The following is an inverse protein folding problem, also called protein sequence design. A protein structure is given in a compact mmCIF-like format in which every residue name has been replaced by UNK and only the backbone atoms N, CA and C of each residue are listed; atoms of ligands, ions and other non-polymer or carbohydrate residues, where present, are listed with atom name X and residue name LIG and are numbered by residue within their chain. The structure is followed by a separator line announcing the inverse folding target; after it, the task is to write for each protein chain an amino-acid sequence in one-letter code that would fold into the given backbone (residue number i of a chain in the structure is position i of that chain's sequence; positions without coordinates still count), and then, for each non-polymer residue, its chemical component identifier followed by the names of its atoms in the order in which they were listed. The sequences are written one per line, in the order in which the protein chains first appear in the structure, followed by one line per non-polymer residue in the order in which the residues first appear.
data_IF_259728671024
#
_entry.id   IF_259728671024
#
_cell.length_a   1.000
_cell.length_b   1.000
_cell.length_c   1.000
_cell.angle_alpha   90.00
_cell.angle_beta   90.00
_cell.angle_gamma   90.00
#
_symmetry.space_group_name_H-M   'P 1'
#
loop_
_entity.id
_entity.type
_entity.pdbx_description
1 polymer ?
#
# COMPACT_ATOMS: atom_id res chain seq x y z
N UNK A 1 -0.15 11.64 49.70
CA UNK A 1 -0.08 11.95 47.78
C UNK A 1 0.97 11.66 47.17
N UNK A 2 1.87 11.10 46.69
CA UNK A 2 0.91 10.20 46.07
C UNK A 2 2.33 9.76 44.37
N UNK A 3 3.47 9.75 44.85
CA UNK A 3 4.26 9.43 44.23
C UNK A 3 4.62 7.80 43.59
N UNK A 4 4.42 7.79 42.64
CA UNK A 4 4.66 6.45 42.28
C UNK A 4 4.27 6.39 40.49
N UNK A 5 5.06 5.54 39.64
CA UNK A 5 5.16 5.50 38.67
C UNK A 5 6.69 6.05 37.68
N UNK A 6 7.88 5.61 37.76
CA UNK A 6 8.83 5.95 37.48
C UNK A 6 10.13 5.15 37.33
N UNK A 7 9.83 3.83 37.69
CA UNK A 7 10.92 2.61 37.63
C UNK A 7 10.57 1.18 37.09
N UNK A 8 10.79 1.77 35.59
CA UNK A 8 10.46 0.32 34.93
C UNK A 8 11.39 0.51 33.77
N UNK A 9 12.89 1.16 33.58
CA UNK A 9 13.93 1.16 33.11
C UNK A 9 15.18 0.50 34.01
N UNK A 10 15.60 -0.80 33.32
CA UNK A 10 16.63 -1.38 33.34
C UNK A 10 16.89 -2.42 34.81
N UNK A 11 15.87 -3.59 33.89
CA UNK A 11 16.16 -4.98 34.38
C UNK A 11 16.76 -5.27 33.31
N UNK A 12 17.90 -5.20 32.62
CA UNK A 12 18.39 -6.04 31.43
C UNK A 12 19.87 -6.71 32.52
N UNK A 13 19.68 -7.95 32.74
CA UNK A 13 20.37 -9.36 33.19
C UNK A 13 21.18 -9.20 31.93
N UNK A 14 22.60 -8.38 32.82
CA UNK A 14 23.73 -8.33 31.97
C UNK A 14 24.51 -9.67 30.88
N UNK A 15 23.73 -10.96 30.98
CA UNK A 15 24.08 -12.19 30.56
C UNK A 15 22.87 -12.16 28.87
N UNK A 16 22.02 -11.42 28.47
CA UNK A 16 21.42 -11.44 27.54
C UNK A 16 22.47 -10.95 26.27
N UNK A 17 22.90 -12.11 25.43
CA UNK A 17 23.30 -11.42 24.32
C UNK A 17 22.55 -10.21 23.15
N UNK A 18 23.26 -9.66 22.85
CA UNK A 18 21.90 -8.42 22.29
C UNK A 18 21.74 -9.41 20.91
N UNK A 19 22.34 -9.97 20.58
CA UNK A 19 22.19 -10.47 19.21
C UNK A 19 20.43 -11.24 19.16
N UNK A 20 20.52 -12.15 20.36
CA UNK A 20 19.34 -13.23 20.88
C UNK A 20 18.55 -12.25 21.39
N UNK A 21 18.37 -10.95 22.01
CA UNK A 21 17.20 -10.42 22.46
C UNK A 21 16.66 -9.62 20.69
N UNK A 22 17.40 -8.86 20.28
CA UNK A 22 17.02 -8.45 18.84
C UNK A 22 16.04 -9.27 17.63
N UNK A 23 16.70 -10.96 18.13
CA UNK A 23 16.24 -12.44 17.52
C UNK A 23 14.66 -12.01 17.99
N UNK A 24 15.04 -12.08 19.75
CA UNK A 24 13.49 -12.91 20.06
C UNK A 24 12.31 -11.55 19.68
N UNK A 25 12.82 -10.26 19.50
CA UNK A 25 12.01 -8.69 18.98
C UNK A 25 11.21 -8.48 17.79
N UNK A 26 11.99 -9.69 16.55
CA UNK A 26 11.74 -9.76 15.35
C UNK A 26 9.95 -9.62 15.18
N UNK A 27 9.02 -10.34 15.51
CA UNK A 27 7.86 -10.30 15.47
C UNK A 27 7.17 -8.92 15.98
N UNK A 28 7.92 -8.45 16.91
CA UNK A 28 7.16 -7.63 17.24
C UNK A 28 7.67 -6.02 16.73
N UNK A 29 9.32 -6.34 16.49
CA UNK A 29 9.55 -5.07 15.06
C UNK A 29 8.69 -5.33 13.96
N UNK A 30 8.27 -6.12 13.07
CA UNK A 30 8.05 -6.34 11.81
C UNK A 30 6.24 -6.32 12.33
N UNK A 31 5.79 -6.27 13.49
CA UNK A 31 4.20 -5.84 13.50
C UNK A 31 3.42 -4.64 13.42
N UNK A 32 4.32 -3.72 14.12
CA UNK A 32 3.71 -2.24 13.90
C UNK A 32 3.77 -1.73 12.61
N UNK A 33 5.24 -1.91 11.73
CA UNK A 33 5.06 -1.05 10.34
C UNK A 33 4.12 -2.03 9.43
N UNK A 34 3.85 -3.45 10.03
CA UNK A 34 2.88 -3.97 8.92
C UNK A 34 1.77 -3.31 9.02
N UNK A 35 1.48 -3.04 10.66
CA UNK A 35 -0.16 -2.91 10.79
C UNK A 35 -0.30 -1.45 9.72
N UNK A 36 0.65 -0.57 9.79
CA UNK A 36 0.25 1.07 9.56
C UNK A 36 0.30 0.73 7.71
N UNK A 37 1.33 -0.05 7.04
CA UNK A 37 1.08 -0.55 5.84
C UNK A 37 -0.70 -1.20 5.61
N UNK A 38 -0.69 -2.13 6.24
CA UNK A 38 -2.72 -2.68 6.20
C UNK A 38 -3.16 -1.22 6.43
N UNK A 39 -3.21 -0.61 6.88
CA UNK A 39 -4.20 0.57 7.28
C UNK A 39 -3.96 1.31 6.12
N UNK A 40 -3.04 2.12 5.66
CA UNK A 40 -2.39 2.78 4.48
C UNK A 40 -3.34 1.89 3.32
N UNK A 41 -2.94 0.85 2.97
CA UNK A 41 -2.90 0.21 1.95
C UNK A 41 -4.72 -0.10 1.74
N UNK A 42 -5.46 -0.14 2.70
CA UNK A 42 -6.95 -0.36 2.86
C UNK A 42 -7.70 1.22 2.07
N UNK A 43 -7.43 2.05 2.99
CA UNK A 43 -7.49 3.19 2.05
C UNK A 43 -7.08 3.44 0.58
N UNK A 44 -5.93 3.09 0.31
CA UNK A 44 -5.32 3.54 -0.89
C UNK A 44 -6.34 2.37 -1.83
N UNK A 45 -6.93 1.30 -1.64
CA UNK A 45 -7.86 0.45 -2.56
C UNK A 45 -9.00 1.10 -2.53
N UNK A 46 -9.51 2.11 -1.53
CA UNK A 46 -10.32 2.01 -1.65
C UNK A 46 -10.94 3.55 -2.26
N UNK A 47 -10.23 3.97 -2.91
CA UNK A 47 -9.57 5.39 -3.64
C UNK A 47 -9.21 4.95 -4.75
N UNK A 48 -8.82 3.97 -5.29
CA UNK A 48 -7.95 3.63 -6.87
C UNK A 48 -8.54 4.59 -7.52
N UNK A 49 -9.93 5.22 -7.57
CA UNK A 49 -10.48 6.02 -8.82
C UNK A 49 -9.29 6.97 -8.87
N UNK A 50 -9.48 8.03 -7.29
CA UNK A 50 -8.54 9.45 -6.64
C UNK A 50 -6.85 8.90 -7.33
N UNK A 51 -6.55 8.02 -6.94
CA UNK A 51 -5.20 7.22 -7.45
C UNK A 51 -5.28 7.90 -8.85
N UNK A 52 -6.10 7.05 -10.01
CA UNK A 52 -6.14 7.09 -11.05
C UNK A 52 -6.20 8.61 -11.89
N UNK A 53 -6.98 9.19 -11.30
CA UNK A 53 -7.12 10.59 -11.72
C UNK A 53 -6.17 11.56 -11.14
N UNK A 54 -5.02 10.84 -10.15
CA UNK A 54 -3.74 11.45 -9.31
C UNK A 54 -2.83 11.33 -10.87
N UNK A 55 -2.91 10.47 -11.24
CA UNK A 55 -1.91 10.03 -12.40
C UNK A 55 -2.03 10.57 -13.47
N UNK A 56 -3.35 10.79 -14.07
CA UNK A 56 -3.72 11.20 -15.80
C UNK A 56 -3.56 12.73 -15.59
N UNK A 57 -3.61 13.39 -14.70
CA UNK A 57 -3.40 14.94 -14.32
C UNK A 57 -1.84 15.38 -13.92
N UNK A 58 -1.28 14.03 -13.28
CA UNK A 58 0.03 14.41 -12.89
C UNK A 58 -0.19 14.76 -11.45
N UNK A 59 0.78 14.64 -10.57
CA UNK A 59 0.95 14.83 -8.96
C UNK A 59 1.01 16.55 -8.87
N UNK A 60 2.04 16.75 -10.44
CA UNK A 60 2.29 18.33 -10.16
C UNK A 60 0.92 19.02 -10.29
N UNK A 61 0.10 19.28 -11.23
CA UNK A 61 -0.91 20.08 -11.46
C UNK A 61 -1.87 19.71 -10.65
N UNK A 62 -2.23 18.62 -9.16
CA UNK A 62 -3.21 18.61 -9.08
C UNK A 62 -3.21 19.12 -7.19
N UNK A 63 -1.52 19.46 -7.05
CA UNK A 63 -1.46 20.34 -5.45
C UNK A 63 -1.68 21.83 -6.14
N UNK A 64 -2.43 22.54 -5.84
CA UNK A 64 -2.89 23.90 -6.57
C UNK A 64 -1.85 24.90 -5.72
N UNK A 65 -1.12 24.75 -4.36
CA UNK A 65 0.12 25.35 -3.85
C UNK A 65 1.07 24.54 -3.64
N UNK A 66 1.65 24.71 -4.80
CA UNK A 66 3.44 23.97 -4.95
C UNK A 66 4.32 25.00 -3.73
N UNK A 67 4.79 24.50 -2.47
CA UNK A 67 5.74 25.08 -1.72
C UNK A 67 6.85 24.50 -2.57
N UNK A 68 7.98 24.58 -2.03
CA UNK A 68 9.43 23.90 -2.08
C UNK A 68 9.00 22.51 -1.19
N UNK A 69 8.29 22.68 0.01
CA UNK A 69 8.58 21.19 0.67
C UNK A 69 7.63 19.91 0.05
N UNK A 70 6.46 20.45 -0.41
CA UNK A 70 5.33 19.76 -0.84
C UNK A 70 6.23 18.88 -2.56
N UNK A 71 7.01 19.82 -3.38
CA UNK A 71 7.70 19.43 -4.26
C UNK A 71 8.72 18.07 -3.78
N UNK A 72 9.55 18.70 -2.92
CA UNK A 72 10.46 17.71 -2.39
C UNK A 72 9.72 16.04 -1.87
N UNK A 73 8.68 16.30 -0.91
CA UNK A 73 8.23 15.60 -0.54
C UNK A 73 7.11 14.40 -1.68
N UNK A 74 6.92 15.19 -2.77
CA UNK A 74 6.38 14.45 -4.05
C UNK A 74 7.32 13.21 -4.48
N UNK A 75 8.69 13.92 -5.13
CA UNK A 75 9.87 13.57 -5.27
C UNK A 75 10.30 12.10 -4.68
N UNK A 76 10.21 12.24 -3.43
CA UNK A 76 10.94 11.65 -2.04
C UNK A 76 10.11 10.30 -2.30
N UNK A 77 8.40 10.39 -2.47
CA UNK A 77 7.59 9.93 -2.81
C UNK A 77 7.45 8.96 -3.71
N UNK A 78 7.85 9.72 -4.62
CA UNK A 78 7.77 8.99 -6.57
C UNK A 78 9.24 8.04 -6.46
N UNK A 79 10.27 8.26 -5.92
CA UNK A 79 11.58 7.48 -5.90
C UNK A 79 11.23 6.91 -4.99
N UNK A 80 10.62 6.89 -3.69
CA UNK A 80 10.78 5.82 -3.02
C UNK A 80 9.88 4.80 -3.52
N UNK A 81 8.34 4.83 -3.84
CA UNK A 81 7.68 4.09 -4.40
C UNK A 81 8.61 3.09 -5.80
N UNK A 82 9.26 3.94 -6.88
CA UNK A 82 9.88 3.32 -7.74
C UNK A 82 11.21 2.54 -7.72
N UNK A 83 11.76 2.92 -6.45
CA UNK A 83 12.33 1.97 -5.62
C UNK A 83 12.43 0.59 -4.72
N UNK A 84 11.23 1.11 -4.58
CA UNK A 84 10.92 -0.18 -3.51
C UNK A 84 9.88 -1.41 -3.96
N UNK A 85 9.30 -1.16 -5.80
CA UNK A 85 8.47 -1.76 -6.57
C UNK A 85 9.24 -1.88 -7.89
N UNK A 86 10.46 -1.85 -7.57
CA UNK A 86 11.39 -1.89 -8.47
C UNK A 86 11.54 -2.04 -10.09
N UNK A 87 10.27 -1.12 -9.93
CA UNK A 87 10.15 -0.36 -11.30
C UNK A 87 11.36 0.27 -12.14
N UNK A 88 11.45 -0.22 -13.63
CA UNK A 88 12.81 0.37 -14.25
C UNK A 88 12.26 1.25 -15.44
N UNK A 89 12.81 2.41 -15.08
CA UNK A 89 12.91 3.56 -16.35
C UNK A 89 13.36 3.11 -17.51
N UNK A 90 12.62 2.67 -18.24
CA UNK A 90 13.91 1.83 -19.80
C UNK A 90 13.78 3.19 -20.44
N UNK A 91 12.93 4.55 -20.43
CA UNK A 91 13.31 5.81 -21.05
C UNK A 91 14.01 6.80 -20.19
N UNK A 92 14.33 6.70 -19.21
CA UNK A 92 15.24 7.97 -18.09
C UNK A 92 14.16 9.08 -18.19
N UNK A 93 12.90 9.45 -18.19
CA UNK A 93 11.90 10.08 -18.26
C UNK A 93 12.15 10.58 -16.29
N UNK A 94 12.53 10.06 -15.50
CA UNK A 94 12.75 10.01 -14.23
C UNK A 94 11.83 9.63 -13.27
N UNK A 95 12.18 9.39 -12.06
CA UNK A 95 11.35 8.43 -11.22
C UNK A 95 9.74 9.32 -10.92
N UNK A 96 9.49 10.83 -11.29
CA UNK A 96 8.17 10.97 -11.34
C UNK A 96 7.58 11.08 -12.41
N UNK A 97 8.04 10.94 -13.36
CA UNK A 97 7.32 10.57 -14.58
C UNK A 97 6.88 9.15 -14.54
N UNK A 98 7.74 8.37 -14.10
CA UNK A 98 7.37 6.61 -13.88
C UNK A 98 6.27 6.53 -12.74
N UNK A 99 6.55 7.06 -11.77
CA UNK A 99 5.59 7.16 -11.02
C UNK A 99 3.94 7.47 -11.30
N UNK A 100 4.33 8.20 -12.11
CA UNK A 100 2.68 9.25 -12.88
C UNK A 100 2.19 7.85 -13.32
N UNK A 101 2.90 7.78 -14.46
CA UNK A 101 2.40 6.64 -15.66
C UNK A 101 1.81 5.08 -14.84
N UNK A 102 2.43 5.04 -13.24
CA UNK A 102 2.46 4.08 -12.62
C UNK A 102 0.81 3.93 -12.13
N UNK A 103 0.17 5.11 -11.29
CA UNK A 103 -0.71 5.82 -10.82
C UNK A 103 -1.86 5.93 -11.66
N UNK A 104 -1.14 6.51 -13.05
CA UNK A 104 -2.67 6.01 -13.74
C UNK A 104 -3.29 5.06 -14.39
N UNK A 105 -2.53 3.63 -13.69
CA UNK A 105 -3.06 2.41 -14.14
C UNK A 105 -2.89 2.35 -12.40
N UNK A 106 -3.77 2.82 -11.39
CA UNK A 106 -4.75 2.38 -10.45
C UNK A 106 -4.53 1.17 -9.86
N UNK A 107 -5.06 0.03 -10.37
CA UNK A 107 -5.61 -0.63 -10.05
C UNK A 107 -4.69 -1.97 -9.77
N UNK A 108 -3.28 -2.40 -10.94
CA UNK A 108 -2.47 -2.37 -10.96
C UNK A 108 -1.10 -2.30 -9.97
N UNK A 109 -1.64 -1.00 -9.96
CA UNK A 109 -0.17 -0.07 -8.67
C UNK A 109 -1.00 -0.88 -7.30
N UNK A 110 -2.36 -0.50 -6.82
CA UNK A 110 -2.66 -1.43 -5.69
C UNK A 110 -2.37 -2.60 -5.44
N UNK A 111 -2.41 -3.73 -6.65
CA UNK A 111 -2.17 -4.98 -6.28
C UNK A 111 -0.47 -5.09 -6.13
N UNK A 112 0.11 -4.45 -7.28
CA UNK A 112 1.74 -4.48 -7.21
C UNK A 112 2.21 -4.08 -5.52
N UNK A 113 1.31 -3.09 -4.85
CA UNK A 113 1.52 -2.58 -2.75
C UNK A 113 0.75 -3.63 -2.26
N UNK A 114 0.27 -4.44 -2.63
CA UNK A 114 -0.50 -5.81 -2.25
C UNK A 114 0.39 -7.03 -2.18
N UNK A 115 0.81 -6.97 -3.26
CA UNK A 115 1.39 -7.88 -3.34
C UNK A 115 3.28 -7.80 -3.07
N UNK A 116 3.76 -6.61 -2.82
CA UNK A 116 4.62 -5.85 -2.22
C UNK A 116 5.77 -6.88 -1.26
N UNK A 117 6.78 -6.97 -1.33
CA UNK A 117 7.59 -7.94 -0.08
C UNK A 117 8.91 -6.91 0.18
N UNK A 118 8.78 -6.86 1.48
CA UNK A 118 9.85 -6.11 2.27
C UNK A 118 11.24 -7.23 2.01
N UNK A 119 10.79 -8.11 1.89
CA UNK A 119 11.68 -9.36 2.10
C UNK A 119 12.98 -9.24 1.09
N UNK A 120 12.32 -9.19 0.10
CA UNK A 120 13.08 -8.97 -1.59
C UNK A 120 13.43 -7.69 -2.17
N UNK A 121 13.42 -6.91 -1.30
CA UNK A 121 14.18 -5.17 -1.28
C UNK A 121 15.77 -5.63 -1.40
N UNK A 122 16.77 -5.39 -2.05
CA UNK A 122 17.83 -5.21 -2.28
C UNK A 122 18.29 -4.36 -0.89
N UNK A 123 19.44 -4.83 -0.31
CA UNK A 123 20.26 -3.95 0.75
C UNK A 123 20.57 -2.44 0.31
N UNK A 124 21.22 -2.73 -1.21
CA UNK A 124 21.66 -1.47 -1.63
C UNK A 124 20.68 0.09 -2.00
N UNK A 125 19.37 -0.78 -2.45
CA UNK A 125 17.91 0.17 -2.44
C UNK A 125 17.79 0.50 -0.92
N UNK A 126 17.32 -0.11 -0.27
CA UNK A 126 17.60 0.17 1.57
C UNK A 126 18.46 1.48 1.79
N UNK A 127 19.51 1.08 1.58
CA UNK A 127 20.76 2.58 1.86
C UNK A 127 20.41 3.83 1.20
N UNK A 128 20.12 3.42 -0.29
CA UNK A 128 19.54 4.71 -0.93
C UNK A 128 18.29 5.70 -0.93
N UNK A 129 17.73 4.68 0.20
CA UNK A 129 16.11 5.28 0.24
C UNK A 129 16.37 5.44 1.95
N UNK A 130 17.26 5.40 2.80
CA UNK A 130 17.11 5.45 3.99
C UNK A 130 16.80 7.02 4.22
N UNK A 131 17.43 8.01 3.59
CA UNK A 131 17.76 9.22 3.99
C UNK A 131 16.34 9.83 3.69
N UNK A 132 15.83 9.14 2.36
CA UNK A 132 14.46 9.78 1.76
C UNK A 132 13.16 9.50 3.05
N UNK A 133 13.29 8.08 3.69
CA UNK A 133 12.04 7.86 4.79
C UNK A 133 12.24 8.91 6.47
N UNK A 134 13.65 9.21 6.32
CA UNK A 134 14.01 10.31 7.49
C UNK A 134 13.91 11.07 7.15
N UNK A 135 13.52 11.99 6.02
CA UNK A 135 13.41 13.22 6.05
C UNK A 135 12.06 14.00 6.69
N UNK A 136 12.01 14.67 7.60
CA UNK A 136 11.07 15.12 8.42
C UNK A 136 9.65 15.86 7.36
N UNK A 137 10.39 15.68 5.76
CA UNK A 137 9.13 16.06 5.06
C UNK A 137 8.18 15.53 4.09
N UNK A 138 8.38 14.06 4.62
CA UNK A 138 6.94 13.16 4.21
C UNK A 138 5.97 13.13 5.71
N UNK A 139 5.52 13.97 6.27
CA UNK A 139 4.51 14.22 7.56
C UNK A 139 3.49 14.13 6.59
N UNK A 140 2.74 13.98 8.03
CA UNK A 140 1.35 14.47 7.78
C UNK A 140 0.97 15.53 7.53
N UNK A 141 -0.07 15.97 7.02
CA UNK A 141 -0.55 17.44 6.29
C UNK A 141 0.62 18.79 5.63
N UNK A 142 1.47 17.86 5.16
CA UNK A 142 2.32 18.05 4.20
C UNK A 142 1.82 18.43 3.02
N UNK A 143 0.82 17.20 2.13
CA UNK A 143 0.29 17.25 0.75
C UNK A 143 -1.36 17.85 1.37
N UNK A 144 -1.89 18.95 0.95
CA UNK A 144 -3.33 19.76 0.99
C UNK A 144 -4.04 19.62 -0.81
N UNK A 145 -5.30 19.46 -0.75
CA UNK A 145 -6.28 19.28 -1.48
C UNK A 145 -7.24 17.85 -1.85
N UNK A 146 -7.92 17.92 -2.90
CA UNK A 146 -8.43 16.71 -3.02
C UNK A 146 -7.53 15.15 -3.11
N UNK A 147 -6.50 15.68 -3.64
CA UNK A 147 -5.09 14.41 -3.86
C UNK A 147 -4.56 14.05 -2.71
N UNK A 148 -4.42 15.16 -1.72
CA UNK A 148 -3.54 15.28 -0.74
C UNK A 148 -3.44 14.14 0.40
N UNK A 149 -4.98 13.61 0.82
CA UNK A 149 -4.67 12.20 1.84
C UNK A 149 -4.61 11.10 0.86
N UNK A 150 -4.51 10.75 -0.65
CA UNK A 150 -3.72 9.68 -1.21
C UNK A 150 -2.52 9.78 -1.18
N UNK A 151 -1.73 11.15 -1.05
CA UNK A 151 -0.55 10.99 -1.57
C UNK A 151 0.12 10.72 0.01
N UNK A 152 -0.53 11.19 1.04
CA UNK A 152 -0.40 11.35 2.84
C UNK A 152 -0.11 9.29 2.69
N UNK A 153 -1.20 8.53 2.37
CA UNK A 153 -1.54 7.50 2.99
C UNK A 153 -0.23 6.52 1.93
N UNK A 154 0.00 7.04 0.81
CA UNK A 154 1.05 6.46 0.17
C UNK A 154 2.46 6.57 0.98
N UNK A 155 2.57 7.98 1.60
CA UNK A 155 3.89 8.24 2.43
C UNK A 155 3.41 7.34 3.86
N UNK A 156 2.49 7.26 4.38
CA UNK A 156 2.23 6.26 5.36
C UNK A 156 2.60 5.01 4.97
N UNK A 157 2.15 3.84 3.73
CA UNK A 157 2.96 3.07 3.22
C UNK A 157 4.28 2.91 3.58
N UNK A 158 4.86 3.78 2.30
CA UNK A 158 6.63 3.71 2.26
C UNK A 158 7.41 3.49 3.71
N UNK A 159 7.03 4.31 4.17
CA UNK A 159 7.81 4.64 5.29
C UNK A 159 7.89 2.82 5.81
N UNK A 160 6.91 2.51 6.44
CA UNK A 160 6.94 1.51 6.98
C UNK A 160 7.43 0.01 6.09
N UNK A 161 6.93 0.50 5.15
CA UNK A 161 7.88 -0.71 4.21
C UNK A 161 9.22 -0.61 3.74
N UNK A 162 9.97 0.64 3.93
CA UNK A 162 11.38 0.57 4.41
C UNK A 162 11.59 -0.03 5.26
N UNK A 163 11.08 0.25 6.55
CA UNK A 163 11.45 -0.22 8.13
C UNK A 163 11.84 -1.58 7.86
N UNK A 164 10.28 -2.29 7.60
CA UNK A 164 10.37 -3.56 7.00
C UNK A 164 11.77 -4.45 6.45
N UNK A 165 11.70 -3.77 5.17
CA UNK A 165 13.10 -4.01 4.24
C UNK A 165 14.24 -3.68 4.84
N UNK A 166 14.30 -3.31 5.99
CA UNK A 166 15.44 -2.72 6.83
C UNK A 166 15.44 -3.76 7.65
N UNK A 167 14.30 -3.89 8.38
CA UNK A 167 14.44 -5.18 9.46
C UNK A 167 15.13 -6.61 8.72
N UNK A 168 14.64 -6.66 7.16
CA UNK A 168 15.12 -8.35 6.54
C UNK A 168 16.27 -7.94 5.99
N UNK A 169 16.83 -6.71 5.83
CA UNK A 169 18.21 -6.58 5.47
C UNK A 169 19.43 -7.03 6.77
N UNK A 170 18.55 -6.63 7.78
CA UNK A 170 19.60 -6.86 8.85
C UNK A 170 19.44 -8.05 9.19
N UNK A 171 18.34 -9.37 8.85
CA UNK A 171 18.49 -10.90 9.11
C UNK A 171 19.31 -11.08 8.04
N UNK A 172 19.31 -10.75 6.73
CA UNK A 172 20.01 -11.08 5.53
C UNK A 172 21.58 -10.87 6.04
N UNK A 173 22.55 -9.83 6.99
CA UNK A 173 23.68 -9.70 7.65
C UNK A 173 23.98 -10.65 8.81
N UNK A 174 22.76 -10.72 9.11
CA UNK A 174 23.08 -11.44 10.59
C UNK A 174 23.58 -13.01 10.06
N UNK A 175 22.80 -13.46 8.99
CA UNK A 175 23.47 -14.87 8.60
C UNK A 175 24.69 -14.50 7.68
N UNK A 176 24.88 -13.54 6.98
CA UNK A 176 26.23 -13.44 6.21
C UNK A 176 27.36 -13.35 7.56
N UNK A 177 26.69 -12.89 8.68
CA UNK A 177 27.93 -13.07 9.96
C UNK A 177 27.98 -14.00 10.44
N UNK A 178 27.26 -15.05 10.79
CA UNK A 178 27.14 -16.22 11.03
C UNK A 178 26.57 -16.28 12.30
N UNK A 179 25.75 -15.17 12.37
CA UNK A 179 25.27 -14.74 13.91
C UNK A 179 23.80 -15.41 14.04
N UNK A 180 23.36 -16.03 12.81
CA UNK A 180 21.73 -16.32 12.72
C UNK A 180 21.96 -17.66 11.99
N UNK A 181 21.11 -18.91 12.04
CA UNK A 181 21.12 -19.80 10.90
C UNK A 181 20.65 -19.75 9.84
N UNK A 182 20.76 -20.36 8.53
CA UNK A 182 19.87 -20.47 7.75
C UNK A 182 18.60 -20.43 7.86
N UNK A 183 18.18 -21.41 8.98
CA UNK A 183 17.08 -22.17 8.87
C UNK A 183 16.15 -21.05 10.21
N UNK A 184 16.92 -20.84 10.78
CA UNK A 184 16.30 -20.06 11.45
C UNK A 184 15.64 -18.20 10.57
N UNK A 185 16.66 -17.88 9.70
CA UNK A 185 16.20 -17.02 8.81
C UNK A 185 15.17 -17.08 7.73
N UNK A 186 14.96 -18.27 7.34
CA UNK A 186 14.20 -18.92 6.40
C UNK A 186 13.06 -18.54 6.90
N UNK A 187 12.36 -19.23 8.68
CA UNK A 187 10.95 -18.70 8.79
C UNK A 187 10.56 -17.51 8.70
N UNK A 188 11.48 -16.48 8.71
CA UNK A 188 11.21 -15.11 8.29
C UNK A 188 11.56 -14.52 6.85
N UNK A 189 12.28 -15.03 6.25
CA UNK A 189 12.54 -14.86 4.50
C UNK A 189 11.59 -15.63 3.82
N UNK A 190 11.42 -17.11 4.03
CA UNK A 190 10.73 -18.28 3.08
C UNK A 190 9.31 -17.69 3.26
N UNK A 191 8.46 -17.86 2.13
CA UNK A 191 7.00 -17.58 2.09
C UNK A 191 6.89 -16.60 0.42
N UNK A 192 5.22 -16.97 0.03
CA UNK A 192 5.62 -16.51 -1.49
C UNK A 192 4.29 -15.12 -1.21
N UNK A 193 3.69 -14.82 0.16
CA UNK A 193 3.37 -14.21 0.23
C UNK A 193 3.65 -12.70 1.12
N UNK A 194 2.95 -11.60 0.99
CA UNK A 194 3.39 -10.29 1.48
C UNK A 194 2.81 -10.69 2.95
N UNK A 195 3.70 -9.77 3.85
CA UNK A 195 3.17 -9.73 5.16
C UNK A 195 1.29 -8.93 5.53
N UNK A 196 1.71 -7.99 4.66
CA UNK A 196 0.44 -7.36 4.56
C UNK A 196 -0.90 -7.74 3.50
N UNK A 197 -0.32 -9.03 3.10
CA UNK A 197 -1.51 -9.67 2.18
C UNK A 197 -2.05 -10.72 3.36
N UNK A 198 -1.18 -11.32 4.15
CA UNK A 198 -1.37 -12.37 5.26
C UNK A 198 -2.61 -11.97 6.26
N UNK A 199 -1.73 -10.47 6.44
CA UNK A 199 -2.46 -9.43 7.32
C UNK A 199 -3.91 -9.47 7.61
N UNK A 200 -4.18 -8.69 5.95
CA UNK A 200 -5.49 -8.57 5.74
C UNK A 200 -6.30 -9.36 5.67
N UNK A 201 -5.50 -11.04 4.96
CA UNK A 201 -6.44 -12.20 5.32
C UNK A 201 -6.83 -12.58 6.29
N UNK A 202 -5.93 -12.50 7.34
CA UNK A 202 -5.94 -12.63 8.81
C UNK A 202 -7.54 -12.21 9.48
N UNK A 203 -7.10 -10.80 8.90
CA UNK A 203 -8.54 -9.58 9.87
C UNK A 203 -9.89 -10.07 8.78
N UNK A 204 -10.42 -11.70 7.79
CA UNK A 204 -11.31 -11.91 7.55
C UNK A 204 -11.88 -10.77 5.87
N UNK A 205 -10.24 -10.93 5.32
CA UNK A 205 -10.12 -10.49 3.83
C UNK A 205 -11.63 -10.45 3.08
N UNK A 206 -12.30 -9.43 2.71
CA UNK A 206 -13.27 -9.91 1.92
C UNK A 206 -12.74 -8.90 0.56
N UNK A 207 -12.45 -9.98 0.07
CA UNK A 207 -12.24 -9.72 -1.68
C UNK A 207 -13.62 -9.83 -2.44
N UNK A 208 -15.22 -9.31 -1.89
CA UNK A 208 -16.08 -9.66 -2.43
C UNK A 208 -17.08 -8.65 -2.34
N UNK A 209 -16.83 -6.91 -2.33
CA UNK A 209 -17.08 -5.97 -2.71
C UNK A 209 -16.93 -5.17 -4.18
N UNK A 210 -16.49 -6.63 -5.01
CA UNK A 210 -16.37 -5.87 -6.82
C UNK A 210 -17.22 -6.81 -7.51
N UNK A 211 -18.12 -7.74 -6.42
CA UNK A 211 -18.71 -8.28 -7.70
C UNK A 211 -20.03 -6.91 -8.11
N UNK A 212 -19.36 -6.79 -9.64
CA UNK A 212 -20.31 -6.12 -10.11
C UNK A 212 -21.75 -6.16 -9.92
N UNK A 213 -22.45 -5.21 -9.56
CA UNK A 213 -23.61 -5.33 -9.51
C UNK A 213 -24.41 -5.11 -11.19
N UNK A 214 -24.33 -6.44 -11.69
CA UNK A 214 -25.08 -6.51 -13.19
C UNK A 214 -26.05 -6.56 -12.64
N UNK A 215 -26.66 -5.36 -13.26
CA UNK A 215 -27.81 -4.68 -13.15
C UNK A 215 -29.09 -6.31 -13.41
N UNK A 216 -29.70 -7.04 -12.00
CA UNK A 216 -31.02 -7.58 -11.96
C UNK A 216 -32.17 -6.61 -12.69
N UNK A 217 -32.05 -6.87 -13.84
CA UNK A 217 -33.27 -5.45 -14.61
C UNK A 217 -34.31 -6.96 -14.29
N UNK A 218 -35.37 -6.72 -13.29
CA UNK A 218 -36.58 -7.56 -13.75
C UNK A 218 -37.34 -7.53 -14.32
N UNK A 219 -37.42 -6.85 -15.59
CA UNK A 219 -38.05 -6.21 -16.38
C UNK A 219 -37.68 -6.90 -17.76
N UNK A 220 -37.71 -8.60 -17.97
CA UNK A 220 -37.53 -9.14 -19.24
C UNK A 220 -37.88 -10.42 -18.78
N UNK A 221 -39.18 -10.81 -18.01
CA UNK A 221 -39.87 -12.06 -18.68
C UNK A 221 -41.37 -12.61 -18.53
N UNK A 222 -41.80 -12.89 -19.17
CA UNK A 222 -43.41 -13.48 -20.03
C UNK A 222 -44.27 -12.22 -19.77
N UNK A 223 -44.59 -12.22 -21.60
CA UNK A 223 -45.50 -12.39 -22.37
C UNK A 223 -45.76 -13.99 -22.19
N UNK A 224 -47.17 -13.91 -22.26
CA UNK A 224 -48.04 -15.00 -23.04
C UNK A 224 -49.40 -14.91 -23.12
N UNK A 225 -50.15 -14.73 -24.46
CA UNK A 225 -50.99 -15.28 -25.60
C UNK A 225 -52.34 -15.73 -24.98
N UNK A 226 -53.09 -15.09 -26.33
CA UNK A 226 -54.72 -15.80 -26.15
C UNK A 226 -55.33 -14.78 -25.88
N UNK A 227 -56.71 -14.49 -25.71
CA UNK A 227 -57.33 -14.59 -27.33
C UNK A 227 -58.51 -13.77 -27.42
N UNK A 228 -59.42 -13.19 -28.22
CA UNK A 228 -60.66 -12.79 -28.71
C UNK A 228 -60.77 -11.53 -29.32
N UNK A 229 -61.33 -11.39 -30.35
CA UNK A 229 -62.47 -11.94 -30.95
C UNK A 229 -62.87 -11.00 -31.93
N UNK A 230 -63.70 -11.06 -32.60
CA UNK A 230 -63.92 -10.33 -33.85
C UNK A 230 -64.95 -9.37 -33.42
N UNK A 231 -65.16 -8.18 -34.36
CA UNK A 231 -66.50 -8.18 -35.13
C UNK A 231 -66.43 -7.00 -35.98
N UNK A 232 -66.73 -5.99 -37.13
CA UNK A 232 -66.14 -4.79 -37.99
C UNK A 232 -67.70 -3.80 -38.10
N UNK A 233 -67.26 -3.07 -39.54
CA UNK A 233 -68.21 -2.13 -39.97
C UNK A 233 -68.91 -0.92 -38.33
N UNK A 234 -67.68 0.25 -38.58
CA UNK A 234 -69.06 1.24 -39.89
C UNK A 234 -67.95 2.56 -40.48
N UNK A 235 -67.61 2.50 -41.61
CA UNK A 235 -68.67 3.29 -42.64
C UNK A 235 -68.11 4.42 -42.86
N UNK A 236 -67.82 4.48 -44.39
CA UNK A 236 -67.30 5.58 -44.98
C UNK A 236 -68.63 6.83 -45.15
N UNK A 237 -68.24 8.27 -45.17
CA UNK A 237 -68.94 9.13 -45.83
C UNK A 237 -68.55 10.67 -45.68
N UNK A 238 -67.88 11.00 -47.04
CA UNK A 238 -67.90 12.25 -47.95
C UNK A 238 -66.94 13.12 -47.72
#
# INVERSE_FOLDING_TARGET
MGGALSLTENIACGHTDKATLWRSLLADRLSKPTADMVDALVYLRDNTAMIAELGERGPEATLPRYGTKEKRSLQLIARSCVGLLGYEDRARDGDLVLFQKKLAQAEQFVEDLLTFRAQTVPTSTVASLKTVVQAADCCEGVFSGSHGEVLTQLAAFLRPSLICAEIYSEIRAAVAAGTMSEDEAAIWMEGTESDQSHMINAMGGRRDCFEVQEDLNPAASLSPLLAGEADPRTGQAF
#
